data_IF_294825243471
#
_entry.id   IF_294825243471
#
_cell.length_a   1.000
_cell.length_b   1.000
_cell.length_c   1.000
_cell.angle_alpha   90.00
_cell.angle_beta   90.00
_cell.angle_gamma   90.00
#
_symmetry.space_group_name_H-M   'P 1'
#
loop_
_entity.id
_entity.type
_entity.pdbx_description
1 polymer ?
#
# COMPACT_ATOMS: atom_id res chain seq x y z
N UNK A 1 -5.69 23.13 19.58
CA UNK A 1 -6.60 23.70 18.95
C UNK A 1 -6.04 25.04 18.10
N UNK A 2 -6.42 25.93 17.10
CA UNK A 2 -5.62 26.76 16.60
C UNK A 2 -5.12 28.30 17.67
N UNK A 3 -6.25 27.91 18.66
CA UNK A 3 -5.87 29.50 20.33
C UNK A 3 -4.79 28.33 20.89
N UNK A 4 -4.05 27.31 21.05
CA UNK A 4 -2.83 26.87 21.62
C UNK A 4 -3.43 26.25 22.56
N UNK A 5 -5.22 25.87 22.65
CA UNK A 5 -5.51 24.83 23.71
C UNK A 5 -5.60 23.36 23.19
N UNK A 6 -5.33 22.41 24.42
CA UNK A 6 -5.49 20.80 24.65
C UNK A 6 -6.52 20.48 24.63
N UNK A 7 -7.33 19.90 23.67
CA UNK A 7 -8.81 19.32 24.25
C UNK A 7 -8.42 17.59 23.76
N UNK A 8 -8.91 16.70 24.50
CA UNK A 8 -9.15 15.46 24.34
C UNK A 8 -10.90 15.22 23.74
N UNK A 9 -10.49 14.31 22.82
CA UNK A 9 -12.18 13.75 22.60
C UNK A 9 -12.10 12.07 21.74
N UNK A 10 -13.20 11.96 21.94
CA UNK A 10 -13.78 10.44 21.37
C UNK A 10 -14.93 10.34 20.72
N UNK A 11 -15.47 9.26 20.69
CA UNK A 11 -16.93 9.36 20.14
C UNK A 11 -17.95 9.93 20.97
N UNK A 12 -17.74 9.94 22.30
CA UNK A 12 -18.58 10.43 23.35
C UNK A 12 -18.45 12.29 23.83
N UNK A 13 -17.03 12.28 24.00
CA UNK A 13 -16.40 13.34 24.41
C UNK A 13 -16.15 14.35 22.97
N UNK A 14 -16.59 16.05 22.88
CA UNK A 14 -16.72 16.28 21.91
C UNK A 14 -16.61 15.73 20.41
N UNK A 15 -17.56 14.78 20.20
CA UNK A 15 -17.73 13.85 19.06
C UNK A 15 -17.97 14.63 17.69
N UNK A 16 -18.39 15.63 18.01
CA UNK A 16 -18.05 15.95 16.38
C UNK A 16 -16.97 16.62 16.13
N UNK A 17 -16.06 16.87 17.24
CA UNK A 17 -14.48 17.13 16.59
C UNK A 17 -14.14 15.67 16.47
N UNK A 18 -14.46 15.14 17.45
CA UNK A 18 -13.69 13.88 17.25
C UNK A 18 -13.85 13.04 15.46
N UNK A 19 -15.06 13.20 14.84
CA UNK A 19 -15.96 12.93 13.39
C UNK A 19 -15.22 13.97 12.52
N UNK A 20 -15.21 14.94 12.77
CA UNK A 20 -14.36 15.78 11.67
C UNK A 20 -13.15 15.49 11.71
N UNK A 21 -12.28 15.45 12.84
CA UNK A 21 -10.34 15.43 12.80
C UNK A 21 -9.63 14.48 11.44
N UNK A 22 -10.67 13.44 11.29
CA UNK A 22 -10.62 12.74 10.19
C UNK A 22 -10.82 13.62 8.82
N UNK A 23 -9.83 13.56 7.70
CA UNK A 23 -9.98 14.16 6.81
C UNK A 23 -9.62 15.96 7.13
N UNK A 24 -9.27 16.13 7.96
CA UNK A 24 -9.58 17.49 8.53
C UNK A 24 -8.26 18.07 8.05
N UNK A 25 -7.46 17.67 7.42
CA UNK A 25 -5.96 17.69 7.19
C UNK A 25 -5.55 18.86 7.70
N UNK A 26 -5.08 18.83 9.61
CA UNK A 26 -4.84 20.00 10.63
C UNK A 26 -5.47 21.22 10.76
N UNK A 27 -6.56 21.64 9.42
CA UNK A 27 -7.54 22.36 9.98
C UNK A 27 -7.87 22.93 11.07
N UNK A 28 -8.52 21.78 11.69
CA UNK A 28 -9.07 21.80 12.99
C UNK A 28 -8.15 22.07 14.92
N UNK A 29 -7.05 21.56 13.99
CA UNK A 29 -6.08 21.01 14.92
C UNK A 29 -4.89 20.07 14.83
N UNK A 30 -3.93 20.32 15.33
CA UNK A 30 -2.98 18.78 15.24
C UNK A 30 -3.17 17.98 16.32
N UNK A 31 -3.26 17.06 15.72
CA UNK A 31 -3.29 15.23 17.03
C UNK A 31 -1.90 15.54 17.46
N UNK A 32 -1.79 15.41 19.05
CA UNK A 32 -0.72 15.15 19.56
C UNK A 32 -1.06 13.82 20.06
N UNK A 33 -2.01 13.09 20.14
CA UNK A 33 -1.90 11.38 20.77
C UNK A 33 -3.06 11.50 20.18
N UNK A 34 -3.11 9.63 20.09
CA UNK A 34 -4.39 8.90 19.48
C UNK A 34 -4.49 7.01 20.42
N UNK A 35 -5.54 7.11 20.93
CA UNK A 35 -5.66 5.94 20.69
C UNK A 35 -6.57 5.24 19.98
N UNK A 36 -5.29 4.09 19.49
CA UNK A 36 -5.64 3.03 18.44
C UNK A 36 -6.56 1.48 19.09
N UNK A 37 -7.58 1.19 18.14
CA UNK A 37 -7.63 -0.35 18.52
C UNK A 37 -6.58 -1.23 17.68
N UNK A 38 -6.11 -1.66 17.84
CA UNK A 38 -5.14 -2.83 17.60
C UNK A 38 -5.91 -3.85 16.93
N UNK A 39 -5.30 -5.01 15.86
CA UNK A 39 -6.27 -6.04 15.83
C UNK A 39 -4.85 -6.93 15.51
N UNK A 40 -5.19 -8.52 15.91
CA UNK A 40 -4.31 -9.12 15.62
C UNK A 40 -3.82 -9.35 14.21
N UNK A 41 -2.38 -9.20 13.82
CA UNK A 41 -1.79 -9.56 12.53
C UNK A 41 -1.21 -11.21 12.72
N UNK A 42 -1.69 -11.91 12.25
CA UNK A 42 -1.11 -13.04 11.75
C UNK A 42 0.97 -13.19 10.79
N UNK A 43 1.63 -13.69 10.91
CA UNK A 43 2.76 -13.80 9.97
C UNK A 43 2.72 -13.63 8.88
N UNK A 44 1.43 -13.52 8.10
CA UNK A 44 1.73 -13.56 6.52
C UNK A 44 0.52 -13.06 6.32
N UNK A 45 0.34 -12.61 5.01
CA UNK A 45 -0.61 -12.35 4.03
C UNK A 45 -0.71 -13.24 3.22
N UNK A 46 -1.42 -14.00 2.79
CA UNK A 46 -2.06 -14.68 1.90
C UNK A 46 -2.64 -13.87 0.40
N UNK A 47 -1.89 -13.75 -0.63
CA UNK A 47 -2.43 -13.30 -1.97
C UNK A 47 -3.06 -13.84 -2.76
N UNK A 48 -4.08 -13.67 -3.30
CA UNK A 48 -5.00 -14.39 -4.75
C UNK A 48 -5.12 -13.15 -5.49
N UNK A 49 -4.63 -13.54 -6.67
CA UNK A 49 -4.78 -12.49 -8.19
C UNK A 49 -6.20 -13.58 -8.94
N UNK A 50 -6.73 -12.30 -9.30
CA UNK A 50 -7.56 -12.93 -10.60
C UNK A 50 -7.60 -12.07 -11.69
N UNK A 51 -7.29 -11.91 -12.80
CA UNK A 51 -6.98 -11.39 -13.92
C UNK A 51 -8.22 -11.48 -14.67
N UNK A 52 -8.90 -10.02 -15.27
CA UNK A 52 -9.43 -9.72 -16.33
C UNK A 52 -9.64 -9.01 -17.21
N UNK A 53 -10.12 -9.52 -18.78
CA UNK A 53 -10.18 -8.62 -19.99
C UNK A 53 -10.66 -7.90 -20.23
N UNK A 54 -12.18 -7.50 -19.61
CA UNK A 54 -12.92 -6.39 -19.71
C UNK A 54 -13.39 -5.93 -18.31
N UNK A 55 -14.15 -4.51 -18.16
CA UNK A 55 -14.33 -3.99 -16.94
C UNK A 55 -15.63 -4.86 -15.78
N UNK A 56 -16.46 -5.00 -16.66
CA UNK A 56 -17.69 -5.47 -16.62
C UNK A 56 -17.53 -6.72 -15.51
N UNK A 57 -16.83 -7.93 -15.79
CA UNK A 57 -16.67 -8.88 -14.74
C UNK A 57 -15.51 -8.33 -14.01
N UNK A 58 -14.48 -8.07 -13.85
CA UNK A 58 -13.95 -7.24 -12.89
C UNK A 58 -14.22 -6.55 -11.85
N UNK A 59 -15.60 -5.46 -12.34
CA UNK A 59 -16.63 -4.66 -11.43
C UNK A 59 -17.17 -5.50 -10.67
N UNK A 60 -18.06 -6.33 -11.01
CA UNK A 60 -18.43 -7.79 -10.15
C UNK A 60 -18.17 -8.61 -9.72
N UNK A 61 -16.85 -9.16 -10.07
CA UNK A 61 -15.75 -9.94 -9.11
C UNK A 61 -15.22 -8.86 -7.65
N UNK A 62 -15.27 -7.68 -8.49
CA UNK A 62 -15.12 -6.69 -6.96
C UNK A 62 -15.98 -6.66 -6.15
N UNK A 63 -17.24 -6.34 -6.38
CA UNK A 63 -18.20 -6.14 -5.58
C UNK A 63 -18.47 -7.56 -4.96
N UNK A 64 -18.32 -8.33 -5.90
CA UNK A 64 -18.52 -9.53 -4.61
C UNK A 64 -17.71 -10.06 -3.60
N UNK A 65 -15.99 -9.66 -3.77
CA UNK A 65 -14.97 -9.53 -2.73
C UNK A 65 -15.37 -8.58 -1.86
N UNK A 66 -16.44 -7.96 -1.70
CA UNK A 66 -16.69 -6.91 -0.75
C UNK A 66 -16.97 -7.42 0.86
N UNK A 67 -16.29 -6.83 1.62
CA UNK A 67 -16.64 -7.64 3.03
C UNK A 67 -15.80 -9.14 3.17
N UNK A 68 -15.26 -10.10 2.22
CA UNK A 68 -15.45 -11.51 2.07
C UNK A 68 -13.78 -11.47 2.23
N UNK A 69 -12.97 -10.87 2.38
CA UNK A 69 -11.24 -10.46 2.69
C UNK A 69 -10.90 -9.50 3.58
N UNK A 70 -10.15 -9.70 4.24
CA UNK A 70 -9.26 -8.60 5.11
C UNK A 70 -8.66 -7.22 4.46
N UNK A 71 -8.19 -7.66 3.34
CA UNK A 71 -7.66 -6.11 2.56
C UNK A 71 -8.02 -7.21 0.82
N UNK A 72 -8.43 -6.11 -0.02
CA UNK A 72 -8.60 -6.16 -1.68
C UNK A 72 -7.92 -4.95 -2.19
N UNK A 73 -7.42 -4.89 -3.40
CA UNK A 73 -6.59 -4.17 -3.99
C UNK A 73 -7.31 -4.57 -5.37
N UNK A 74 -7.83 -3.47 -6.13
CA UNK A 74 -8.02 -3.55 -7.83
C UNK A 74 -6.50 -2.70 -8.66
N UNK A 75 -5.96 -3.43 -9.13
CA UNK A 75 -5.41 -2.89 -10.12
C UNK A 75 -5.26 -2.55 -11.74
N UNK A 76 -5.24 -1.80 -12.54
CA UNK A 76 -5.40 -1.57 -13.95
C UNK A 76 -4.39 -1.25 -14.66
N UNK A 77 -3.82 -2.46 -15.33
CA UNK A 77 -2.80 -2.55 -15.99
C UNK A 77 -2.94 -1.79 -17.18
N UNK A 78 -3.87 -1.51 -18.01
CA UNK A 78 -3.89 -1.29 -19.18
C UNK A 78 -5.26 -1.65 -19.31
N UNK A 79 -5.69 -1.00 -21.15
CA UNK A 79 -6.92 -1.21 -21.72
C UNK A 79 -6.47 -2.77 -21.96
N UNK A 80 -7.93 -3.55 -20.93
CA UNK A 80 -8.53 -4.74 -20.82
C UNK A 80 -7.49 -6.00 -20.66
N UNK A 81 -7.02 -4.91 -19.18
CA UNK A 81 -6.17 -5.79 -18.26
C UNK A 81 -6.62 -5.65 -16.84
N UNK A 82 -7.12 -5.54 -16.25
CA UNK A 82 -7.42 -5.48 -14.50
C UNK A 82 -7.31 -6.50 -13.90
N UNK A 83 -6.85 -6.61 -12.94
CA UNK A 83 -6.55 -7.49 -11.68
C UNK A 83 -7.16 -7.18 -10.12
N UNK A 84 -8.03 -8.05 -9.80
CA UNK A 84 -8.60 -8.07 -8.37
C UNK A 84 -7.43 -9.12 -7.68
N UNK A 85 -6.94 -8.01 -6.27
CA UNK A 85 -6.36 -8.78 -5.52
C UNK A 85 -7.30 -8.85 -4.38
N UNK A 86 -7.10 -10.18 -4.01
CA UNK A 86 -7.77 -10.49 -2.46
C UNK A 86 -7.06 -10.97 -1.86
N UNK A 87 -6.88 -10.45 -0.73
CA UNK A 87 -5.68 -11.46 0.56
C UNK A 87 -6.32 -10.74 1.80
N UNK A 88 -5.95 -12.23 2.62
CA UNK A 88 -6.47 -12.37 4.07
C UNK A 88 -5.10 -12.99 5.18
N UNK A 89 -4.59 -13.00 6.08
CA UNK A 89 -3.61 -12.42 7.44
C UNK A 89 -4.21 -14.67 7.68
N UNK A 90 -2.98 -14.88 7.14
CA UNK A 90 -2.70 -16.67 7.37
C UNK A 90 -1.48 -16.75 8.54
N UNK A 91 -2.04 -17.83 9.40
CA UNK A 91 -0.34 -18.12 10.23
C UNK A 91 0.87 -19.55 9.30
N UNK A 92 -0.14 -20.49 8.70
CA UNK A 92 0.82 -20.81 7.66
C UNK A 92 0.52 -20.61 6.58
N UNK A 93 1.64 -21.15 5.93
CA UNK A 93 2.27 -20.68 4.18
C UNK A 93 1.88 -22.28 3.67
N UNK A 94 1.77 -23.12 4.28
CA UNK A 94 1.64 -24.68 3.78
C UNK A 94 2.67 -24.76 2.44
N UNK A 95 1.92 -24.77 1.16
CA UNK A 95 2.93 -24.97 0.07
C UNK A 95 3.15 -23.88 -1.10
N UNK A 96 2.43 -22.97 -0.77
CA UNK A 96 2.34 -21.37 -1.33
C UNK A 96 3.92 -20.68 -1.66
N UNK A 97 4.01 -20.40 -2.86
CA UNK A 97 5.43 -19.30 -2.56
C UNK A 97 5.32 -18.29 -1.99
N UNK A 98 6.42 -18.28 -1.36
CA UNK A 98 6.62 -16.51 -0.50
C UNK A 98 7.42 -15.91 -1.01
N UNK A 99 6.45 -14.33 -1.90
CA UNK A 99 6.58 -13.53 -2.27
C UNK A 99 7.55 -12.36 -1.43
N UNK A 100 8.92 -11.75 -1.83
CA UNK A 100 9.45 -10.61 -0.56
C UNK A 100 9.85 -9.31 -1.59
N UNK A 101 8.60 -8.36 -1.20
CA UNK A 101 8.42 -7.20 -2.22
C UNK A 101 9.31 -6.51 -1.48
N UNK A 102 10.01 -6.62 -0.33
CA UNK A 102 11.23 -5.47 0.46
C UNK A 102 12.36 -6.32 -0.17
N UNK A 103 12.85 -7.39 -0.42
CA UNK A 103 14.20 -8.02 -1.03
C UNK A 103 14.92 -7.24 -2.32
N UNK A 104 15.77 -6.94 -1.95
CA UNK A 104 16.55 -6.20 -3.31
C UNK A 104 16.44 -6.89 -4.20
N UNK A 105 16.46 -5.96 -5.58
CA UNK A 105 16.47 -6.99 -6.84
C UNK A 105 15.18 -7.62 -7.50
N UNK A 106 14.50 -8.00 -6.25
CA UNK A 106 12.71 -8.72 -6.79
C UNK A 106 12.09 -7.42 -7.75
N UNK A 107 11.17 -7.82 -8.13
CA UNK A 107 10.29 -6.84 -9.02
C UNK A 107 9.83 -5.75 -7.80
N UNK A 108 9.19 -4.94 -7.85
CA UNK A 108 8.56 -3.98 -6.87
C UNK A 108 7.38 -4.50 -7.23
N UNK A 109 6.06 -4.10 -5.66
CA UNK A 109 4.96 -4.73 -6.03
C UNK A 109 4.22 -4.84 -7.21
N UNK A 110 4.14 -3.74 -7.55
CA UNK A 110 2.93 -3.49 -9.10
C UNK A 110 3.57 -4.12 -10.07
N UNK A 111 4.66 -4.14 -10.07
CA UNK A 111 5.16 -4.82 -11.43
C UNK A 111 5.25 -6.32 -10.89
N UNK A 112 5.49 -6.99 -10.05
CA UNK A 112 5.23 -8.72 -9.54
C UNK A 112 3.56 -8.61 -9.81
N UNK A 113 2.48 -7.85 -10.25
CA UNK A 113 1.48 -7.93 -10.14
C UNK A 113 1.14 -7.81 -11.75
N UNK A 114 2.16 -6.87 -12.23
CA UNK A 114 1.88 -6.95 -13.64
C UNK A 114 2.30 -8.11 -14.34
N UNK A 115 3.42 -8.78 -13.95
CA UNK A 115 3.71 -10.15 -14.16
C UNK A 115 2.98 -11.31 -14.37
N UNK A 116 2.34 -11.03 -12.80
CA UNK A 116 1.55 -12.18 -12.70
C UNK A 116 0.20 -12.13 -13.76
N UNK A 117 0.06 -11.08 -14.09
CA UNK A 117 -0.75 -10.98 -15.34
C UNK A 117 -0.45 -11.63 -16.38
N UNK A 118 0.75 -11.03 -16.55
CA UNK A 118 1.06 -11.27 -18.14
C UNK A 118 1.73 -12.95 -18.33
N UNK A 119 2.11 -13.31 -17.76
CA UNK A 119 2.27 -14.57 -17.10
C UNK A 119 1.47 -15.84 -17.03
N UNK A 120 1.16 -17.23 -17.77
CA UNK A 120 0.03 -18.21 -17.52
C UNK A 120 0.70 -18.70 -16.99
N UNK A 121 2.27 -18.32 -16.23
CA UNK A 121 3.08 -19.38 -15.37
C UNK A 121 3.53 -19.06 -13.89
N UNK A 122 2.67 -17.83 -13.65
CA UNK A 122 2.96 -17.32 -12.61
C UNK A 122 1.50 -17.86 -11.48
N UNK A 123 1.80 -18.00 -10.37
CA UNK A 123 1.09 -18.00 -9.00
C UNK A 123 -0.15 -17.58 -9.13
N UNK A 124 -1.20 -17.99 -9.50
CA UNK A 124 -2.40 -17.48 -8.80
C UNK A 124 -2.75 -17.11 -7.35
N UNK A 125 -2.06 -17.45 -6.69
CA UNK A 125 -1.97 -17.60 -5.27
C UNK A 125 -0.64 -17.85 -4.87
N UNK A 126 -0.12 -16.97 -3.78
CA UNK A 126 1.37 -16.63 -2.93
C UNK A 126 0.66 -15.94 -1.68
N UNK A 127 1.90 -15.94 -1.13
CA UNK A 127 1.74 -15.33 0.59
C UNK A 127 3.02 -14.45 0.90
N UNK A 128 2.81 -13.60 1.35
CA UNK A 128 3.99 -12.03 1.69
C UNK A 128 3.90 -12.09 3.38
N UNK A 129 4.50 -11.82 3.69
CA UNK A 129 5.30 -11.86 5.08
C UNK A 129 4.43 -10.63 5.21
N UNK A 130 3.73 -10.47 6.65
CA UNK A 130 2.91 -9.67 6.89
C UNK A 130 3.58 -7.63 7.43
N UNK A 131 4.66 -7.47 7.40
CA UNK A 131 5.26 -6.30 7.46
C UNK A 131 5.34 -6.22 6.03
N UNK A 132 6.03 -6.85 5.25
CA UNK A 132 6.25 -6.54 3.91
C UNK A 132 5.46 -6.28 2.91
N UNK A 133 4.15 -7.05 3.64
CA UNK A 133 2.65 -6.61 2.67
C UNK A 133 1.99 -5.23 3.19
N UNK A 134 2.32 -4.87 4.57
CA UNK A 134 1.34 -3.71 4.84
C UNK A 134 3.02 -2.45 4.61
N UNK A 135 4.03 -2.89 3.87
CA UNK A 135 4.87 -1.67 3.56
C UNK A 135 5.03 -2.34 1.75
N UNK A 136 4.21 -3.23 1.19
CA UNK A 136 4.39 -3.71 0.12
C UNK A 136 4.76 -2.26 -0.97
N UNK A 137 4.32 -1.46 -1.10
CA UNK A 137 4.07 -0.35 -2.05
C UNK A 137 5.75 0.57 -1.49
N UNK A 138 6.23 0.47 -0.69
CA UNK A 138 7.05 1.43 -0.11
C UNK A 138 8.34 1.09 -0.51
N UNK A 139 8.89 0.18 -1.09
CA UNK A 139 10.12 0.22 -2.02
C UNK A 139 9.58 0.55 -3.06
N UNK A 140 8.74 0.22 -4.22
CA UNK A 140 8.17 0.59 -5.30
C UNK A 140 7.64 2.11 -4.90
N UNK A 141 7.29 3.03 -3.76
CA UNK A 141 6.56 3.86 -3.72
C UNK A 141 7.48 5.31 -4.81
N UNK A 142 7.91 5.39 -5.09
CA UNK A 142 9.24 5.71 -6.04
C UNK A 142 8.45 5.01 -7.47
N UNK A 143 6.89 5.29 -7.84
CA UNK A 143 6.67 4.94 -8.91
C UNK A 143 7.34 5.84 -9.92
N UNK A 144 7.50 6.40 -9.39
CA UNK A 144 8.10 7.65 -9.56
C UNK A 144 9.90 7.34 -10.42
N UNK A 145 10.43 6.09 -9.61
CA UNK A 145 11.77 6.14 -9.98
C UNK A 145 11.77 5.39 -11.46
N UNK A 146 10.67 5.00 -12.28
CA UNK A 146 10.72 4.42 -13.64
C UNK A 146 10.70 6.08 -14.47
N UNK A 147 9.92 6.71 -13.74
CA UNK A 147 9.82 7.97 -14.88
C UNK A 147 10.73 9.14 -14.24
N UNK A 148 11.61 8.85 -13.11
CA UNK A 148 12.98 9.74 -12.83
C UNK A 148 14.47 9.37 -13.68
N UNK A 149 14.41 7.70 -13.35
CA UNK A 149 15.15 6.93 -13.87
C UNK A 149 15.56 7.02 -15.36
N UNK A 150 14.41 6.69 -16.58
CA UNK A 150 13.57 6.26 -17.77
C UNK A 150 14.51 5.43 -18.89
N UNK A 151 15.27 4.49 -17.41
CA UNK A 151 16.26 3.35 -17.92
C UNK A 151 15.47 2.03 -17.91
N UNK A 152 14.74 1.09 -18.85
CA UNK A 152 14.47 -0.32 -18.37
C UNK A 152 15.46 -1.12 -17.94
N UNK A 153 16.50 -0.98 -18.63
CA UNK A 153 17.21 -1.63 -18.16
C UNK A 153 17.95 -1.48 -16.50
N UNK A 154 17.62 -0.55 -15.70
CA UNK A 154 17.58 -0.40 -14.28
C UNK A 154 16.24 -0.60 -13.55
N UNK A 155 15.36 -1.05 -14.15
CA UNK A 155 14.57 -0.79 -13.84
C UNK A 155 13.14 -2.46 -14.10
N UNK A 156 13.44 -3.27 -15.10
CA UNK A 156 13.08 -4.10 -15.75
C UNK A 156 13.91 -5.80 -15.08
N UNK A 157 15.45 -5.30 -15.07
CA UNK A 157 16.20 -6.13 -14.45
C UNK A 157 16.78 -6.38 -13.10
N UNK A 158 16.93 -7.67 -12.80
CA UNK A 158 17.41 -7.82 -11.34
C UNK A 158 18.19 -7.36 -10.91
N UNK A 159 19.65 -7.17 -11.57
CA UNK A 159 20.80 -6.08 -11.13
C UNK A 159 20.20 -4.86 -11.28
N UNK A 160 19.68 -4.05 -12.46
CA UNK A 160 19.33 -2.91 -12.33
C UNK A 160 18.79 -2.53 -11.27
N UNK A 161 17.78 -3.11 -10.59
CA UNK A 161 16.99 -2.65 -9.23
C UNK A 161 17.57 -3.18 -8.12
N UNK A 162 18.50 -4.38 -8.13
CA UNK A 162 19.71 -4.02 -7.14
C UNK A 162 20.43 -2.98 -6.74
N UNK A 163 21.36 -2.36 -7.85
CA UNK A 163 21.80 -0.99 -8.19
C UNK A 163 21.05 -0.17 -7.86
N UNK A 164 19.65 0.31 -8.11
CA UNK A 164 19.00 1.08 -7.59
C UNK A 164 18.76 1.10 -6.11
N UNK A 165 18.00 0.00 -6.12
CA UNK A 165 17.53 -0.16 -4.35
C UNK A 165 19.10 0.22 -3.18
N UNK A 166 20.22 -0.37 -3.81
CA UNK A 166 21.33 -0.04 -3.01
C UNK A 166 21.76 1.94 -3.06
N UNK A 167 21.49 2.52 -4.03
CA UNK A 167 21.67 3.52 -4.10
C UNK A 167 20.68 4.84 -3.52
N UNK A 168 19.75 4.45 -3.51
CA UNK A 168 18.11 4.61 -2.59
C UNK A 168 18.18 4.32 -1.42
N UNK A 169 19.17 3.66 -1.07
CA UNK A 169 18.80 2.94 0.31
C UNK A 169 20.55 3.94 1.02
N UNK A 170 21.29 3.85 0.26
CA UNK A 170 22.41 4.98 0.53
C UNK A 170 22.65 6.68 1.23
N UNK A 171 21.26 7.01 0.02
CA UNK A 171 20.94 8.24 0.11
C UNK A 171 19.79 8.61 1.64
N UNK A 172 18.51 7.86 1.59
CA UNK A 172 18.20 7.82 2.78
C UNK A 172 18.79 7.61 3.79
N UNK A 173 19.70 6.29 4.05
CA UNK A 173 20.57 6.16 5.45
C UNK A 173 21.33 7.43 5.71
N UNK A 174 21.78 8.16 4.78
CA UNK A 174 22.85 9.44 4.89
C UNK A 174 22.03 10.53 5.04
N UNK A 175 20.66 10.77 4.13
CA UNK A 175 20.41 12.28 4.71
C UNK A 175 18.76 11.91 5.13
N UNK A 176 18.21 10.61 5.28
CA UNK A 176 17.12 10.40 5.73
C UNK A 176 15.36 11.39 4.29
N UNK A 177 14.89 12.00 4.79
CA UNK A 177 13.99 13.02 4.47
C UNK A 177 14.00 14.16 3.95
N UNK A 178 15.87 14.47 4.48
CA UNK A 178 16.67 15.67 3.99
C UNK A 178 17.70 15.77 2.91
N UNK A 179 17.23 15.31 1.66
CA UNK A 179 18.51 14.85 0.98
C UNK A 179 18.85 16.16 0.43
N UNK A 180 20.00 16.88 -0.20
CA UNK A 180 20.97 18.12 -0.46
C UNK A 180 19.77 17.81 -1.92
N UNK A 181 19.31 17.26 -2.54
CA UNK A 181 19.25 17.39 -4.03
C UNK A 181 17.42 17.64 -4.21
N UNK A 182 17.07 17.93 -3.27
CA UNK A 182 15.17 17.81 -2.77
C UNK A 182 15.14 19.14 -2.23
N UNK A 183 14.45 20.16 -2.98
CA UNK A 183 14.05 21.22 -2.43
C UNK A 183 12.80 21.08 -1.14
N UNK A 184 12.59 21.83 -0.40
CA UNK A 184 11.19 21.94 0.84
C UNK A 184 9.88 21.51 -0.58
N UNK A 185 9.96 22.41 -1.08
CA UNK A 185 9.02 22.06 -1.93
C UNK A 185 8.83 20.54 -3.01
N UNK A 186 9.80 20.11 -3.56
CA UNK A 186 10.02 19.00 -3.96
C UNK A 186 9.67 17.30 -3.08
N UNK A 187 10.04 17.99 -1.57
CA UNK A 187 9.77 16.79 -0.74
C UNK A 187 8.50 16.68 -0.15
N UNK A 188 7.93 17.73 -0.03
CA UNK A 188 6.32 17.98 0.31
C UNK A 188 5.14 17.21 -0.97
N UNK A 189 5.69 17.25 -1.98
CA UNK A 189 5.36 16.82 -3.45
C UNK A 189 5.14 15.32 -3.31
N UNK A 190 6.17 14.98 -3.03
CA UNK A 190 6.43 13.39 -3.04
C UNK A 190 6.14 12.53 -1.89
N UNK A 191 5.78 13.11 -0.80
CA UNK A 191 5.52 12.32 0.19
C UNK A 191 4.11 12.05 -0.18
N UNK A 192 4.10 10.45 -0.58
CA UNK A 192 2.63 10.11 -0.55
C UNK A 192 2.66 9.31 0.60
N UNK A 193 1.65 10.01 1.42
CA UNK A 193 0.80 9.34 2.30
C UNK A 193 0.06 8.07 2.14
N UNK A 194 0.17 6.49 2.17
CA UNK A 194 -0.65 5.44 2.04
C UNK A 194 -1.78 5.59 2.75
N UNK A 195 -2.84 6.34 2.47
CA UNK A 195 -3.75 6.31 3.14
C UNK A 195 -4.50 5.07 2.62
N UNK A 196 -5.19 4.39 3.74
CA UNK A 196 -6.21 3.27 3.52
C UNK A 196 -7.48 3.56 3.69
N UNK A 197 -8.23 3.62 2.83
CA UNK A 197 -9.50 3.91 2.80
C UNK A 197 -10.72 2.80 3.61
N UNK A 198 -10.75 3.14 4.42
CA UNK A 198 -12.10 2.08 4.76
C UNK A 198 -13.41 2.26 4.25
N UNK A 199 -13.89 0.93 3.44
CA UNK A 199 -15.36 0.99 3.24
C UNK A 199 -16.63 1.99 4.41
N UNK A 200 -16.81 2.87 4.19
CA UNK A 200 -18.32 3.19 5.05
C UNK A 200 -19.29 2.00 5.25
N UNK A 201 -19.30 1.47 4.57
CA UNK A 201 -20.27 0.01 4.93
C UNK A 201 -20.12 -0.54 6.10
N UNK A 202 -18.81 -0.99 6.19
CA UNK A 202 -18.24 -1.29 7.60
C UNK A 202 -18.47 -0.53 8.70
N UNK A 203 -19.15 0.50 8.79
CA UNK A 203 -19.78 1.65 9.80
C UNK A 203 -21.29 1.30 10.22
N UNK A 204 -21.70 0.40 9.51
CA UNK A 204 -23.38 -0.03 9.57
C UNK A 204 -23.45 -0.91 9.93
N UNK A 205 -22.60 -1.88 10.30
CA UNK A 205 -22.96 -3.32 10.89
C UNK A 205 -22.09 -3.34 12.04
N UNK A 206 -22.52 -3.68 12.97
CA UNK A 206 -22.48 -3.93 14.34
C UNK A 206 -22.66 -3.57 15.77
N UNK A 207 -23.60 -4.36 16.03
CA UNK A 207 -24.56 -3.93 17.23
C UNK A 207 -22.90 -3.99 18.37
#
# INVERSE_FOLDING_TARGET
MGDGSAIATDSEQHANLFRLLFNSHGTLGIVTAATIHLIDAAPYVKSSYQHFRTIEPYIAAFERALNKTQFMEGVVCGSGSYVLIATDFVSDIGNLPVFHPQEDGNPYYYQHVKQVVMSDSTPTEEVIPTAEYIFRSMRGLWWMTECIVGLPMLTDSRWGRQYLDREIEKVRSKYGFSSPNLTSEERERCLVNQDMGMKLSRLRGGN
#
